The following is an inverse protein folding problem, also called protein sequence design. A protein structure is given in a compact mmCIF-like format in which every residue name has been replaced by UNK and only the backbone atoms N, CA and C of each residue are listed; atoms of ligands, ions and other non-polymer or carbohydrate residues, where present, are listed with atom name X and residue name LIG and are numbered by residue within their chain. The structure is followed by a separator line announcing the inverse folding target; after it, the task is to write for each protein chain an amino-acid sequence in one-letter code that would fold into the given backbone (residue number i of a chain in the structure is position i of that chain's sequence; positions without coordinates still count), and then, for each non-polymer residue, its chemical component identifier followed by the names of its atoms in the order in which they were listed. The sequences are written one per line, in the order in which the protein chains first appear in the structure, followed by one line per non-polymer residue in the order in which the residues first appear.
data_IF_024466400444
#
_entry.id   IF_024466400444
#
_cell.length_a   1.000
_cell.length_b   1.000
_cell.length_c   1.000
_cell.angle_alpha   90.00
_cell.angle_beta   90.00
_cell.angle_gamma   90.00
#
_symmetry.space_group_name_H-M   'P 1'
#
loop_
_entity.id
_entity.type
_entity.pdbx_description
1 polymer ?
#
# COMPACT_ATOMS: atom_id res chain seq x y z
N UNK A 1 11.09 -5.58 28.53
CA UNK A 1 10.22 -4.37 27.90
C UNK A 1 11.63 -3.34 27.91
N UNK A 2 12.54 -2.48 27.37
CA UNK A 2 13.03 -1.29 27.60
C UNK A 2 12.01 -0.29 27.30
N UNK A 3 12.15 0.41 28.86
CA UNK A 3 11.35 1.66 29.18
C UNK A 3 12.25 3.09 28.35
N UNK A 4 12.27 3.71 27.39
CA UNK A 4 12.61 5.15 26.67
C UNK A 4 11.76 6.05 26.83
N UNK A 5 12.07 6.58 28.60
CA UNK A 5 11.52 7.55 29.05
C UNK A 5 12.07 8.09 30.54
N UNK A 6 12.25 9.07 30.49
CA UNK A 6 12.51 9.46 32.01
C UNK A 6 12.20 9.23 33.16
N UNK A 7 12.62 8.92 34.28
CA UNK A 7 11.65 8.36 35.60
C UNK A 7 11.16 9.63 35.74
N UNK A 8 9.71 9.03 35.96
CA UNK A 8 8.74 10.51 36.30
C UNK A 8 8.11 11.44 35.18
N UNK A 9 8.43 11.58 34.08
CA UNK A 9 7.92 11.93 32.89
C UNK A 9 6.36 11.59 32.57
N UNK A 10 5.97 12.33 31.93
CA UNK A 10 4.64 12.49 31.44
C UNK A 10 4.48 10.89 30.48
N UNK A 11 3.72 9.81 30.94
CA UNK A 11 3.47 8.69 30.47
C UNK A 11 2.55 8.90 28.99
N UNK A 12 2.97 9.02 27.83
CA UNK A 12 2.74 9.06 26.37
C UNK A 12 1.43 7.81 27.06
N UNK A 13 0.20 8.44 26.44
CA UNK A 13 -1.17 7.56 26.82
C UNK A 13 -1.42 7.31 25.75
N UNK A 14 -0.91 7.89 24.26
CA UNK A 14 -1.51 7.66 22.98
C UNK A 14 0.06 7.64 22.35
N UNK A 15 0.26 6.94 21.14
CA UNK A 15 1.10 5.98 20.46
C UNK A 15 0.23 6.20 19.06
N UNK A 16 -0.66 7.42 18.49
CA UNK A 16 -1.15 7.41 17.46
C UNK A 16 -0.36 6.70 16.00
N UNK A 17 0.68 6.49 16.03
CA UNK A 17 1.37 6.05 15.02
C UNK A 17 2.41 5.67 15.12
N UNK A 18 3.14 4.64 16.10
CA UNK A 18 4.81 4.37 16.37
C UNK A 18 5.33 3.86 15.34
N UNK A 19 6.15 5.05 15.12
CA UNK A 19 7.21 4.74 13.65
C UNK A 19 8.12 3.78 13.87
N UNK A 20 8.79 3.64 15.09
CA UNK A 20 9.84 2.59 15.36
C UNK A 20 9.98 1.60 15.31
N UNK A 21 9.19 0.76 14.98
CA UNK A 21 9.01 -0.63 14.84
C UNK A 21 7.98 -0.84 13.44
N UNK A 22 7.47 0.08 12.73
CA UNK A 22 6.66 -0.17 11.53
C UNK A 22 7.45 -0.42 10.63
N UNK A 23 6.48 -1.43 10.14
CA UNK A 23 7.10 -2.92 8.55
C UNK A 23 6.29 -1.94 7.80
N UNK A 24 6.67 -2.38 6.25
CA UNK A 24 5.72 -2.17 5.11
C UNK A 24 4.64 -2.96 4.99
N UNK A 25 3.12 -2.40 4.94
CA UNK A 25 1.96 -2.49 4.79
C UNK A 25 1.32 -2.89 6.80
N UNK A 26 1.98 -2.43 7.44
CA UNK A 26 1.71 -2.34 8.66
C UNK A 26 0.33 -0.88 9.23
N UNK A 27 -0.38 -0.83 9.77
CA UNK A 27 -1.53 -0.32 10.18
C UNK A 27 -0.95 0.96 11.30
N UNK A 28 -1.23 1.70 10.84
CA UNK A 28 -0.50 2.51 12.27
C UNK A 28 -1.35 2.85 13.72
N UNK A 29 -3.11 2.10 13.15
CA UNK A 29 -3.82 1.81 14.30
C UNK A 29 -4.86 0.49 13.50
N UNK A 30 -4.86 -0.10 14.28
CA UNK A 30 -6.27 -1.46 14.13
C UNK A 30 -7.02 -1.03 13.57
N UNK A 31 -7.56 -1.75 12.06
CA UNK A 31 -8.74 -1.46 12.20
C UNK A 31 -9.93 -2.36 12.33
N UNK A 32 -11.28 -2.28 12.12
CA UNK A 32 -12.33 -3.30 12.22
C UNK A 32 -12.26 -4.15 10.90
N UNK A 33 -12.59 -5.21 11.42
CA UNK A 33 -12.73 -6.61 10.22
C UNK A 33 -13.91 -5.65 8.93
N UNK A 34 -14.79 -5.25 9.61
CA UNK A 34 -15.42 -4.47 8.35
C UNK A 34 -14.89 -3.58 7.79
N UNK A 35 -13.51 -2.56 7.98
CA UNK A 35 -12.79 -1.98 6.69
C UNK A 35 -11.81 -2.77 6.25
N UNK A 36 -11.74 -4.54 6.00
CA UNK A 36 -11.00 -4.98 5.72
C UNK A 36 -11.57 -5.71 4.68
N UNK A 37 -11.38 -5.83 3.01
CA UNK A 37 -11.53 -7.27 2.30
C UNK A 37 -10.34 -7.97 2.62
N UNK A 38 -11.24 -9.37 2.37
CA UNK A 38 -10.40 -10.38 2.49
C UNK A 38 -10.87 -11.41 1.13
N UNK A 39 -9.32 -11.14 0.15
CA UNK A 39 -9.81 -11.50 -1.41
C UNK A 39 -8.71 -12.27 -1.79
N UNK A 40 -8.80 -13.56 -2.74
CA UNK A 40 -7.67 -13.69 -3.04
C UNK A 40 -6.51 -12.96 -4.21
N UNK A 41 -5.13 -13.59 -4.11
CA UNK A 41 -4.67 -12.85 -5.12
C UNK A 41 -4.26 -13.47 -6.46
N UNK A 42 -4.59 -12.34 -7.45
CA UNK A 42 -4.62 -13.08 -9.30
C UNK A 42 -3.22 -13.45 -9.21
N UNK A 43 -2.21 -12.32 -8.55
CA UNK A 43 -0.71 -11.89 -9.28
C UNK A 43 -0.08 -13.29 -9.08
N UNK A 44 0.98 -14.11 -10.04
CA UNK A 44 1.64 -15.02 -10.20
C UNK A 44 2.68 -15.08 -9.36
N UNK A 45 3.00 -13.43 -9.37
CA UNK A 45 4.40 -13.51 -8.36
C UNK A 45 3.79 -13.17 -6.80
N UNK A 46 2.52 -12.92 -6.35
CA UNK A 46 2.02 -12.35 -5.62
C UNK A 46 1.76 -11.00 -5.16
N UNK A 47 1.31 -10.57 -4.33
CA UNK A 47 1.45 -8.85 -3.97
C UNK A 47 2.09 -8.68 -3.07
N UNK A 48 3.24 -7.64 -2.68
CA UNK A 48 3.85 -7.54 -2.25
C UNK A 48 2.81 -6.49 -0.84
N UNK A 49 3.13 -6.70 0.38
CA UNK A 49 2.52 -5.73 1.58
C UNK A 49 2.33 -4.46 1.11
N UNK A 50 1.65 -3.21 1.17
CA UNK A 50 2.05 -2.14 1.43
C UNK A 50 1.63 -1.11 0.17
N UNK A 51 1.23 -2.32 -0.71
CA UNK A 51 1.09 -1.87 -2.08
C UNK A 51 -0.47 -1.88 -2.66
N UNK A 52 -0.95 -0.54 -3.31
CA UNK A 52 -2.12 -0.28 -3.43
C UNK A 52 -2.10 -1.57 -4.72
N UNK A 53 -3.54 -1.55 -4.96
CA UNK A 53 -4.71 -2.84 -5.77
C UNK A 53 -5.95 -2.49 -6.08
N UNK A 54 -6.46 -2.66 -7.41
CA UNK A 54 -7.67 -3.28 -7.66
C UNK A 54 -8.03 -4.53 -6.87
N UNK A 55 -9.51 -4.27 -6.99
CA UNK A 55 -10.51 -5.54 -6.53
C UNK A 55 -11.16 -6.37 -7.93
N UNK A 56 -10.87 -6.91 -8.80
CA UNK A 56 -11.20 -7.29 -10.21
C UNK A 56 -12.32 -8.39 -9.99
N UNK A 57 -13.71 -8.49 -10.42
CA UNK A 57 -14.46 -9.77 -10.46
C UNK A 57 -13.94 -10.51 -11.20
N UNK A 58 -14.69 -11.74 -11.11
CA UNK A 58 -13.50 -12.98 -11.27
C UNK A 58 -14.81 -13.53 -12.06
N UNK A 59 -14.40 -13.63 -13.24
CA UNK A 59 -15.50 -13.67 -14.70
C UNK A 59 -16.56 -15.03 -14.37
N UNK A 60 -15.51 -16.50 -13.79
CA UNK A 60 -16.06 -17.73 -13.44
C UNK A 60 -15.86 -17.79 -11.83
N UNK A 61 -16.58 -17.70 -11.22
CA UNK A 61 -15.88 -18.06 -9.83
C UNK A 61 -16.75 -19.60 -9.70
N UNK A 62 -15.91 -20.40 -9.09
CA UNK A 62 -16.25 -21.96 -8.66
C UNK A 62 -17.34 -21.65 -7.54
N UNK A 63 -17.09 -20.42 -6.59
CA UNK A 63 -17.65 -20.15 -5.50
C UNK A 63 -17.92 -19.08 -5.22
N UNK A 64 -19.24 -18.55 -5.79
CA UNK A 64 -19.48 -17.40 -5.54
C UNK A 64 -20.12 -16.64 -3.80
N UNK A 65 -19.14 -15.45 -3.87
CA UNK A 65 -19.17 -14.72 -2.33
C UNK A 65 -17.58 -15.58 -1.54
N UNK A 66 -17.05 -16.53 -2.51
CA UNK A 66 -15.88 -16.82 -1.88
C UNK A 66 -14.83 -16.25 -2.91
N UNK A 67 -14.49 -16.58 -3.96
CA UNK A 67 -13.88 -16.03 -5.07
C UNK A 67 -14.37 -15.15 -6.01
N UNK A 68 -15.40 -14.47 -5.75
CA UNK A 68 -16.23 -13.91 -6.71
C UNK A 68 -15.58 -12.33 -6.88
N UNK A 69 -14.11 -12.15 -5.93
CA UNK A 69 -13.60 -10.91 -7.01
C UNK A 69 -11.96 -10.92 -6.32
N UNK A 70 -11.44 -10.94 -6.90
CA UNK A 70 -9.23 -10.90 -6.15
C UNK A 70 -8.87 -9.90 -6.53
N UNK A 71 -7.75 -9.84 -5.34
CA UNK A 71 -6.40 -8.82 -5.90
C UNK A 71 -5.87 -8.74 -6.79
N UNK A 72 -5.55 -7.75 -7.49
CA UNK A 72 -4.71 -7.59 -8.49
C UNK A 72 -3.98 -6.47 -8.95
N UNK A 73 -2.55 -5.84 -9.10
CA UNK A 73 -2.14 -5.04 -9.34
C UNK A 73 -2.21 -3.89 -9.91
N UNK A 74 -2.43 -2.70 -10.18
CA UNK A 74 -3.09 -1.71 -11.37
C UNK A 74 -2.42 -2.24 -12.71
N UNK A 75 -3.31 -1.47 -13.49
CA UNK A 75 -3.31 -1.74 -15.15
C UNK A 75 -3.14 -0.26 -15.42
N UNK A 76 -2.60 -0.28 -17.21
CA UNK A 76 -2.71 0.91 -17.64
C UNK A 76 -4.05 1.61 -17.89
N UNK A 77 -5.02 0.93 -17.66
CA UNK A 77 -6.15 1.52 -17.92
C UNK A 77 -7.03 1.97 -16.46
N UNK A 78 -6.45 1.67 -15.34
CA UNK A 78 -6.55 2.33 -14.16
C UNK A 78 -7.02 3.88 -13.75
N UNK A 79 -7.95 4.10 -13.29
CA UNK A 79 -8.58 5.13 -12.77
C UNK A 79 -8.86 5.20 -11.17
N UNK A 80 -8.83 6.21 -10.71
CA UNK A 80 -8.72 6.61 -9.17
C UNK A 80 -10.03 5.59 -8.41
N UNK A 81 -10.89 5.92 -9.33
CA UNK A 81 -12.54 4.92 -8.74
C UNK A 81 -12.24 3.55 -8.79
N UNK A 82 -10.64 2.79 -9.49
CA UNK A 82 -10.99 1.42 -9.33
C UNK A 82 -10.36 1.24 -8.24
N UNK A 83 -9.28 1.94 -7.26
CA UNK A 83 -8.59 1.55 -6.14
C UNK A 83 -9.76 0.89 -5.24
N UNK A 84 -8.98 0.03 -5.00
CA UNK A 84 -9.77 -1.05 -4.26
C UNK A 84 -9.20 -1.21 -2.90
N UNK A 85 -7.82 -0.70 -2.32
CA UNK A 85 -7.10 -0.64 -0.85
C UNK A 85 -5.74 -1.50 -1.12
N UNK A 86 -5.25 -1.29 -0.22
CA UNK A 86 -3.75 -1.10 -0.29
C UNK A 86 -3.42 -3.05 0.86
N UNK A 87 -2.76 -3.60 0.57
CA UNK A 87 -2.24 -4.92 1.10
C UNK A 87 -1.74 -4.78 2.16
N UNK A 88 -2.31 -5.20 3.40
CA UNK A 88 -1.89 -5.22 4.83
C UNK A 88 -0.81 -6.26 5.09
N UNK A 89 0.10 -6.02 5.86
CA UNK A 89 1.09 -6.79 6.64
C UNK A 89 0.31 -8.04 7.08
N UNK A 90 0.13 -9.00 7.14
CA UNK A 90 -0.50 -9.99 7.77
C UNK A 90 0.25 -11.51 8.43
N UNK A 91 -0.24 -12.14 9.23
CA UNK A 91 0.22 -13.44 9.74
C UNK A 91 0.44 -14.60 9.06
N UNK A 92 -0.28 -14.26 7.61
CA UNK A 92 -0.49 -15.59 6.81
C UNK A 92 1.18 -14.88 5.59
N UNK A 93 1.56 -13.93 5.38
CA UNK A 93 2.77 -13.27 4.92
C UNK A 93 4.07 -14.09 4.38
N UNK A 94 4.35 -14.63 3.21
CA UNK A 94 5.55 -15.13 2.94
C UNK A 94 6.77 -14.08 2.78
N UNK A 95 7.62 -14.18 2.27
CA UNK A 95 8.84 -13.57 2.09
C UNK A 95 9.51 -14.27 0.83
N UNK A 96 10.01 -13.23 0.13
CA UNK A 96 10.59 -13.56 -0.92
C UNK A 96 12.07 -13.48 -0.86
N UNK A 97 12.69 -14.29 -1.92
CA UNK A 97 14.12 -14.01 -1.95
C UNK A 97 15.40 -12.91 -1.40
N UNK A 98 14.56 -11.85 -1.61
CA UNK A 98 14.83 -10.45 -1.31
C UNK A 98 14.52 -9.78 0.04
N UNK A 99 13.99 -10.58 0.68
CA UNK A 99 13.64 -9.86 1.96
C UNK A 99 11.95 -9.47 1.40
N UNK A 100 11.61 -9.14 1.09
CA UNK A 100 10.34 -8.57 0.95
C UNK A 100 9.19 -9.39 1.27
N UNK A 101 8.50 -8.95 2.03
CA UNK A 101 6.99 -9.64 2.73
C UNK A 101 5.92 -9.42 1.22
N UNK A 102 5.27 -11.21 1.03
CA UNK A 102 3.91 -10.63 0.01
C UNK A 102 3.11 -11.74 0.73
N UNK A 103 1.91 -11.53 0.06
CA UNK A 103 1.14 -12.25 0.06
C UNK A 103 0.70 -13.78 -1.62
N UNK A 104 1.06 -14.77 -1.53
CA UNK A 104 1.53 -15.61 -2.33
C UNK A 104 -0.13 -15.54 -3.12
N UNK A 105 0.09 -15.57 -5.23
CA UNK A 105 -0.76 -16.04 -5.46
C UNK A 105 -2.37 -17.61 -5.14
N UNK A 106 -3.29 -16.93 -5.18
CA UNK A 106 -4.52 -17.45 -4.65
C UNK A 106 -4.67 -17.35 -2.83
N UNK A 107 -3.95 -17.14 -2.24
CA UNK A 107 -3.37 -16.79 -0.98
C UNK A 107 -4.75 -16.12 -0.85
N UNK A 108 -5.31 -15.35 0.61
CA UNK A 108 -6.09 -14.46 1.02
C UNK A 108 -5.33 -13.24 1.25
N UNK A 109 -5.39 -12.33 0.77
CA UNK A 109 -4.77 -11.13 1.21
C UNK A 109 -5.90 -10.55 1.88
N UNK A 110 -5.80 -9.65 3.04
CA UNK A 110 -6.35 -8.44 3.69
C UNK A 110 -5.78 -7.31 3.11
N UNK A 111 -7.08 -6.81 2.42
CA UNK A 111 -6.93 -5.57 1.49
C UNK A 111 -8.13 -3.82 2.47
N UNK A 112 -7.24 -2.87 3.12
CA UNK A 112 -7.72 -2.33 3.73
C UNK A 112 -8.47 -1.07 2.65
N UNK A 113 -9.93 -1.02 2.83
CA UNK A 113 -10.66 -0.03 1.71
C UNK A 113 -10.89 1.26 2.41
N UNK A 114 -10.56 2.26 1.32
CA UNK A 114 -10.28 3.65 1.55
C UNK A 114 -11.86 3.77 2.11
N UNK A 115 -12.82 3.27 1.25
CA UNK A 115 -14.70 4.08 1.23
C UNK A 115 -14.78 3.21 2.67
N UNK A 116 -14.40 2.56 3.42
CA UNK A 116 -15.00 2.14 4.97
C UNK A 116 -14.29 2.51 6.37
N UNK A 117 -14.61 3.97 6.04
CA UNK A 117 -14.17 4.76 7.50
C UNK A 117 -12.39 4.80 7.13
N UNK A 118 -12.24 5.24 6.29
CA UNK A 118 -10.58 5.54 6.12
C UNK A 118 -9.46 4.37 6.96
N UNK A 119 -8.16 4.83 6.58
CA UNK A 119 -7.48 4.01 7.52
C UNK A 119 -5.93 5.09 7.16
N UNK A 120 -5.09 4.54 7.79
CA UNK A 120 -3.12 4.90 8.03
C UNK A 120 -2.35 3.79 7.89
N UNK A 121 -1.52 3.32 6.28
CA UNK A 121 -0.94 2.64 7.19
C UNK A 121 0.54 2.78 6.41
N UNK A 122 1.36 2.05 6.22
CA UNK A 122 2.79 2.46 6.76
C UNK A 122 3.36 1.86 5.10
N UNK A 123 3.76 2.55 3.94
CA UNK A 123 4.36 2.04 2.98
C UNK A 123 5.82 2.69 2.64
N UNK A 124 6.37 1.83 1.67
CA UNK A 124 7.52 2.19 1.42
C UNK A 124 7.58 3.30 0.72
N UNK A 125 8.72 4.68 1.02
CA UNK A 125 8.71 5.73 0.50
C UNK A 125 9.76 5.63 -0.88
N UNK A 126 8.89 5.56 -1.74
CA UNK A 126 9.81 6.03 -2.81
C UNK A 126 11.13 7.10 -3.21
N UNK A 127 10.76 7.92 -3.11
CA UNK A 127 11.54 9.53 -2.55
C UNK A 127 11.91 9.53 -1.16
N UNK A 128 12.91 10.31 -1.32
CA UNK A 128 13.36 10.37 0.41
C UNK A 128 13.03 12.12 0.66
N UNK A 129 12.36 12.54 -0.50
CA UNK A 129 12.26 14.03 -0.32
C UNK A 129 10.39 14.05 0.15
N UNK A 130 9.45 13.04 0.74
CA UNK A 130 7.86 12.59 0.94
C UNK A 130 7.91 13.43 2.22
N UNK A 131 6.92 14.55 2.31
CA UNK A 131 6.70 15.05 3.16
C UNK A 131 5.18 15.34 3.46
N UNK A 132 4.48 15.61 4.81
CA UNK A 132 3.75 15.68 5.72
C UNK A 132 2.81 16.73 4.58
N UNK A 133 1.42 16.18 4.36
CA UNK A 133 0.55 17.12 3.52
C UNK A 133 0.52 16.66 2.06
N UNK A 134 2.04 15.66 1.52
CA UNK A 134 2.18 15.46 0.15
C UNK A 134 1.04 14.78 -0.32
N UNK A 135 0.79 15.26 -1.59
CA UNK A 135 -0.34 14.26 -2.43
C UNK A 135 0.12 12.99 -2.54
N UNK A 136 -0.77 11.89 -2.92
CA UNK A 136 -0.59 11.10 -2.85
C UNK A 136 -0.76 9.80 -4.42
N UNK A 137 0.15 9.99 -5.18
CA UNK A 137 0.04 9.07 -6.15
C UNK A 137 0.58 7.47 -6.32
N UNK A 138 0.17 6.87 -7.16
CA UNK A 138 -0.41 5.20 -6.89
C UNK A 138 0.53 4.61 -8.20
N UNK A 139 1.34 4.03 -8.30
CA UNK A 139 2.34 4.00 -9.61
C UNK A 139 1.41 2.91 -10.01
N UNK A 140 1.18 2.81 -11.60
CA UNK A 140 0.44 1.70 -12.33
C UNK A 140 0.40 0.85 -13.47
N UNK A 141 2.05 1.50 -13.72
CA UNK A 141 3.04 0.99 -14.80
C UNK A 141 4.25 1.54 -15.30
N UNK A 142 4.91 0.75 -15.36
CA UNK A 142 6.65 0.96 -15.58
C UNK A 142 6.94 -0.06 -16.94
N UNK A 143 7.02 0.41 -17.99
CA UNK A 143 7.33 -0.19 -19.68
C UNK A 143 8.71 0.39 -19.87
N UNK A 144 9.23 0.42 -19.00
CA UNK A 144 11.10 0.36 -19.43
C UNK A 144 11.76 -0.61 -18.99
N UNK A 145 12.98 -0.86 -20.42
CA UNK A 145 13.54 -2.11 -20.13
C UNK A 145 15.02 -1.38 -19.87
N UNK A 146 15.76 -1.79 -18.88
CA UNK A 146 15.29 -2.04 -17.46
C UNK A 146 14.70 -1.25 -16.75
N UNK A 147 13.99 -1.87 -15.85
CA UNK A 147 12.17 -1.00 -14.77
C UNK A 147 13.36 -0.46 -14.14
N UNK A 148 12.53 0.95 -13.58
CA UNK A 148 12.69 1.88 -13.24
C UNK A 148 13.29 1.61 -11.28
N UNK A 149 12.71 0.26 -11.25
CA UNK A 149 12.95 -0.28 -9.86
C UNK A 149 11.48 0.20 -8.92
N UNK A 150 10.36 0.82 -9.18
CA UNK A 150 9.78 1.06 -8.35
C UNK A 150 8.74 -0.06 -8.83
N UNK A 151 8.01 -0.55 -8.00
CA UNK A 151 6.85 -1.38 -7.88
C UNK A 151 5.60 -1.41 -8.26
N UNK A 152 4.59 -1.77 -9.38
CA UNK A 152 3.93 -1.49 -9.67
C UNK A 152 2.51 -1.53 -7.80
N UNK A 153 1.58 -0.85 -8.10
CA UNK A 153 1.07 -0.22 -7.34
C UNK A 153 1.61 0.14 -5.56
N UNK A 154 2.84 0.98 -6.03
CA UNK A 154 3.61 1.63 -4.67
C UNK A 154 3.59 3.31 -5.10
N UNK A 155 3.50 3.84 -3.76
CA UNK A 155 2.86 5.07 -3.76
C UNK A 155 4.09 6.31 -4.04
N UNK A 156 3.68 7.35 -4.29
CA UNK A 156 4.61 7.98 -5.30
C UNK A 156 4.26 9.98 -4.44
N UNK A 157 4.86 10.81 -4.03
CA UNK A 157 4.74 12.15 -3.25
C UNK A 157 4.34 13.06 -4.45
N UNK A 158 4.90 12.92 -6.17
CA UNK A 158 4.59 13.29 -7.31
C UNK A 158 4.60 12.63 -8.46
N UNK A 159 3.89 13.30 -9.31
CA UNK A 159 3.56 12.92 -10.58
C UNK A 159 5.28 12.21 -11.46
N UNK A 160 4.94 11.04 -11.92
CA UNK A 160 6.18 10.65 -12.57
C UNK A 160 5.64 10.54 -13.64
N UNK A 161 5.96 11.20 -15.03
CA UNK A 161 6.31 11.10 -16.23
C UNK A 161 7.12 11.30 -17.12
N UNK A 162 8.64 11.28 -16.91
CA UNK A 162 9.42 11.97 -17.35
C UNK A 162 10.77 11.24 -17.68
N UNK A 163 10.84 10.70 -19.26
CA UNK A 163 11.67 10.74 -20.44
C UNK A 163 11.93 11.79 -21.29
N UNK A 164 13.18 12.06 -21.36
CA UNK A 164 13.22 13.59 -22.46
C UNK A 164 14.34 12.89 -23.66
N UNK A 165 13.98 12.02 -23.84
CA UNK A 165 14.04 11.31 -25.60
C UNK A 165 12.23 11.07 -25.60
N UNK A 166 11.35 11.81 -24.97
CA UNK A 166 10.04 11.20 -24.98
C UNK A 166 9.28 10.42 -24.48
N UNK A 167 10.40 9.49 -23.65
CA UNK A 167 9.95 8.49 -22.87
C UNK A 167 10.37 8.10 -21.23
N UNK A 168 9.95 8.62 -20.20
CA UNK A 168 9.52 7.38 -19.30
C UNK A 168 8.22 6.86 -19.25
N UNK A 169 8.12 5.72 -19.01
CA UNK A 169 6.60 5.05 -18.76
C UNK A 169 6.08 4.39 -17.52
N UNK A 170 6.51 5.25 -17.20
CA UNK A 170 5.74 5.31 -15.33
C UNK A 170 4.57 5.90 -15.50
N UNK A 171 3.43 5.38 -15.69
CA UNK A 171 2.62 6.21 -15.38
C UNK A 171 1.55 6.30 -13.58
N UNK A 172 1.15 7.06 -13.01
CA UNK A 172 0.50 7.51 -12.04
C UNK A 172 -0.26 7.73 -12.27
N UNK A 173 -1.38 7.33 -10.84
CA UNK A 173 -3.03 8.33 -10.84
C UNK A 173 -2.74 8.76 -9.64
N UNK A 174 -3.41 9.78 -9.34
CA UNK A 174 -3.71 10.69 -8.00
C UNK A 174 -4.21 10.04 -7.30
N UNK A 175 -4.32 9.72 -5.75
CA UNK A 175 -5.65 9.21 -5.35
C UNK A 175 -5.79 10.39 -4.24
N UNK A 176 -6.74 10.89 -4.72
CA UNK A 176 -7.63 12.32 -3.80
C UNK A 176 -8.00 12.03 -2.54
N UNK A 177 -8.26 11.37 -2.00
CA UNK A 177 -8.69 10.33 -1.08
C UNK A 177 -7.90 9.98 0.37
N UNK A 178 -6.13 10.46 -0.51
CA UNK A 178 -4.95 9.65 -0.14
C UNK A 178 -3.82 10.93 0.65
N UNK A 179 -3.47 11.08 1.64
CA UNK A 179 -2.12 12.04 2.17
C UNK A 179 -1.39 11.54 3.01
N UNK A 180 0.07 11.69 1.97
CA UNK A 180 1.24 11.19 3.45
C UNK A 180 1.01 11.97 4.12
N UNK A 181 1.32 11.99 5.66
CA UNK A 181 0.95 12.34 6.97
C UNK A 181 2.19 11.87 7.74
N UNK A 182 3.07 11.83 6.81
CA UNK A 182 4.75 12.15 7.66
C UNK A 182 5.80 12.17 6.85
N UNK A 183 6.81 12.57 7.17
CA UNK A 183 8.01 12.84 6.19
C UNK A 183 8.47 11.47 6.28
N UNK A 184 9.62 11.07 5.47
CA UNK A 184 10.47 9.97 5.54
C UNK A 184 11.17 9.60 6.65
N UNK A 185 10.94 8.10 7.04
CA UNK A 185 11.86 7.71 8.42
C UNK A 185 12.28 6.41 7.92
N UNK A 186 13.82 5.94 7.85
CA UNK A 186 13.94 4.80 7.65
C UNK A 186 13.45 3.89 6.09
N UNK A 187 13.28 5.08 5.13
CA UNK A 187 12.63 4.89 3.77
C UNK A 187 11.02 3.77 3.90
N UNK A 188 10.26 4.61 5.04
CA UNK A 188 8.99 4.86 5.08
C UNK A 188 8.56 5.71 5.53
N UNK A 189 6.80 6.01 4.57
CA UNK A 189 5.82 6.76 5.24
C UNK A 189 4.63 6.41 5.38
N UNK A 190 4.02 7.26 6.24
CA UNK A 190 2.54 7.06 6.40
C UNK A 190 2.01 7.80 5.72
N UNK A 191 0.93 7.09 4.78
CA UNK A 191 -0.20 7.33 4.13
C UNK A 191 -1.54 7.30 5.07
N UNK A 192 -2.24 8.34 4.63
CA UNK A 192 -3.89 8.10 4.93
C UNK A 192 -4.81 8.25 3.97
N UNK A 193 -5.75 7.13 4.04
CA UNK A 193 -7.38 7.27 3.11
C UNK A 193 -8.23 7.66 3.66
N UNK A 194 -8.91 8.70 3.69
CA UNK A 194 -9.99 9.46 4.07
C UNK A 194 -11.52 8.98 3.13
N UNK A 195 -12.08 8.82 3.93
CA UNK A 195 -13.50 8.58 3.28
C UNK A 195 -14.12 9.81 2.85
#
# INVERSE_FOLDING_TARGET
MAFTGTEFGSVQSTYPNQMGTALIGDLASPLSQSNVENVPVSETDGIKFGLGVVLTPVTSPVREGVNGYQAALPGSAFAEADFGGIVLRTAVGQCDANGNGYVAQKRIAAVAKPNRGGFKVWVKANYSDVAADDDVYLIIKDEVTPAHGFDIGSFSNKVITSGADGTLKIDTVKLTTGKFISNVVNGMALVEFKQ
#
